data_IF_189250443660
#
_entry.id   IF_189250443660
#
_cell.length_a   1.000
_cell.length_b   1.000
_cell.length_c   1.000
_cell.angle_alpha   90.00
_cell.angle_beta   90.00
_cell.angle_gamma   90.00
#
_symmetry.space_group_name_H-M   'P 1'
#
loop_
_entity.id
_entity.type
_entity.pdbx_description
1 polymer ?
#
# COMPACT_ATOMS: atom_id res chain seq x y z
N UNK A 1 18.06 -25.07 -13.84
CA UNK A 1 17.18 -24.30 -14.36
C UNK A 1 15.82 -24.99 -14.13
N UNK A 2 14.87 -24.93 -13.31
CA UNK A 2 13.33 -25.93 -12.56
C UNK A 2 12.62 -26.15 -13.89
N UNK A 3 12.59 -27.71 -14.07
CA UNK A 3 11.06 -28.25 -15.13
C UNK A 3 9.87 -27.76 -14.23
N UNK A 4 9.56 -27.19 -14.93
CA UNK A 4 7.70 -26.79 -14.79
C UNK A 4 6.95 -28.61 -14.88
N UNK A 5 6.44 -28.72 -14.14
CA UNK A 5 5.64 -29.78 -14.04
C UNK A 5 4.84 -30.20 -15.12
N UNK A 6 4.34 -30.91 -16.04
CA UNK A 6 2.96 -30.84 -16.77
C UNK A 6 2.37 -30.36 -16.40
N UNK A 7 1.17 -29.66 -16.86
CA UNK A 7 -0.02 -28.96 -16.31
C UNK A 7 0.11 -28.04 -14.97
N UNK A 8 1.21 -27.63 -14.67
CA UNK A 8 1.37 -26.48 -13.65
C UNK A 8 1.09 -25.32 -14.63
N UNK A 9 0.54 -24.37 -14.14
CA UNK A 9 0.05 -23.38 -14.89
C UNK A 9 1.63 -22.32 -14.06
N UNK A 10 1.84 -21.42 -14.73
CA UNK A 10 3.23 -20.55 -15.15
C UNK A 10 2.74 -19.26 -13.77
N UNK A 11 3.82 -18.80 -13.24
CA UNK A 11 3.73 -18.18 -12.13
C UNK A 11 4.47 -16.72 -12.20
N UNK A 12 3.83 -15.66 -12.47
CA UNK A 12 4.55 -14.60 -12.07
C UNK A 12 4.03 -13.84 -10.85
N UNK A 13 5.64 -13.24 -10.39
CA UNK A 13 6.00 -12.57 -9.12
C UNK A 13 5.14 -11.41 -9.56
N UNK A 14 4.61 -10.61 -8.80
CA UNK A 14 4.45 -8.78 -8.75
C UNK A 14 4.97 -8.01 -7.54
N UNK A 15 5.70 -7.84 -7.01
CA UNK A 15 6.02 -6.69 -5.92
C UNK A 15 5.43 -5.48 -6.12
N UNK A 16 4.77 -4.92 -4.86
CA UNK A 16 4.69 -3.17 -4.86
C UNK A 16 5.02 -3.23 -3.20
N UNK A 17 5.04 -1.81 -3.22
CA UNK A 17 5.23 -1.17 -1.66
C UNK A 17 4.73 -0.03 -1.83
N UNK A 18 4.05 0.62 -0.39
CA UNK A 18 3.06 1.60 0.05
C UNK A 18 2.90 2.16 1.34
N UNK A 19 2.32 3.27 2.24
CA UNK A 19 2.58 3.35 3.02
C UNK A 19 1.65 3.36 3.88
N UNK A 20 1.89 3.91 5.14
CA UNK A 20 0.53 4.30 6.25
C UNK A 20 1.54 4.95 6.50
N UNK A 21 0.46 6.40 5.76
CA UNK A 21 0.98 7.87 6.14
C UNK A 21 0.03 8.51 7.31
N UNK A 22 0.87 8.42 8.67
CA UNK A 22 -0.23 9.20 9.50
C UNK A 22 0.51 10.51 9.51
N UNK A 23 -0.42 11.63 10.13
CA UNK A 23 -0.36 12.60 10.91
C UNK A 23 -1.02 13.25 11.87
N UNK A 24 -0.65 14.05 12.48
CA UNK A 24 -1.75 14.79 13.81
C UNK A 24 -1.75 14.04 14.88
N UNK A 25 -2.77 14.03 15.99
CA UNK A 25 -3.05 13.96 17.23
C UNK A 25 -4.58 14.28 17.39
N UNK A 26 -5.45 13.32 17.50
CA UNK A 26 -5.73 12.13 16.95
C UNK A 26 -5.33 11.65 15.33
N UNK A 27 -4.94 10.86 15.37
CA UNK A 27 -4.05 10.26 13.78
C UNK A 27 -5.02 10.35 12.73
N UNK A 28 -4.70 11.18 11.92
CA UNK A 28 -5.27 10.70 11.02
C UNK A 28 -4.52 9.67 9.81
N UNK A 29 -5.11 9.00 8.57
CA UNK A 29 -4.20 8.19 7.95
C UNK A 29 -4.98 8.57 6.21
N UNK A 30 -3.67 8.64 5.53
CA UNK A 30 -3.64 8.58 4.37
C UNK A 30 -4.37 7.58 2.92
N UNK A 31 -5.61 7.99 2.51
CA UNK A 31 -6.00 6.59 1.78
C UNK A 31 -6.42 7.25 0.56
N UNK A 32 -6.78 6.20 -0.70
CA UNK A 32 -7.23 6.69 -2.04
C UNK A 32 -8.49 6.12 -1.88
N UNK A 33 -9.09 6.37 -2.71
CA UNK A 33 -10.63 5.66 -3.08
C UNK A 33 -10.95 5.49 -5.03
N UNK A 34 -11.35 4.47 -5.32
CA UNK A 34 -11.82 3.81 -6.37
C UNK A 34 -12.98 3.51 -6.33
N UNK A 35 -13.91 3.68 -7.97
CA UNK A 35 -15.07 2.74 -8.09
C UNK A 35 -16.14 3.54 -7.43
N UNK A 36 -16.01 4.54 -7.54
CA UNK A 36 -17.17 5.82 -7.37
C UNK A 36 -16.73 6.01 -5.43
N UNK A 37 -16.14 5.66 -5.48
CA UNK A 37 -15.74 5.42 -3.27
C UNK A 37 -15.84 4.26 -3.03
N UNK A 38 -16.04 3.04 -3.94
CA UNK A 38 -16.95 1.75 -2.99
C UNK A 38 -15.75 1.31 -2.93
N UNK A 39 -14.30 1.63 -3.15
CA UNK A 39 -12.97 1.06 -2.73
C UNK A 39 -12.64 2.21 -2.07
N UNK A 40 -11.83 1.83 -0.94
CA UNK A 40 -10.77 2.88 0.14
C UNK A 40 -9.68 1.45 0.02
N UNK A 41 -8.69 2.32 -0.27
CA UNK A 41 -7.50 1.23 0.13
C UNK A 41 -6.16 2.40 -0.02
N UNK A 42 -5.05 1.67 0.71
CA UNK A 42 -3.84 2.47 1.17
C UNK A 42 -3.17 2.64 -0.39
N UNK A 43 -1.94 3.83 -0.19
CA UNK A 43 -1.20 4.24 -1.33
C UNK A 43 -0.63 3.14 -1.55
N UNK A 44 -0.11 2.86 -2.61
CA UNK A 44 0.71 1.70 -3.10
C UNK A 44 1.51 1.50 -4.73
N UNK A 45 2.04 1.14 -5.15
CA UNK A 45 2.09 1.03 -6.17
C UNK A 45 3.48 -0.18 -6.42
N UNK A 46 3.79 -0.38 -7.81
CA UNK A 46 4.82 -1.66 -8.44
C UNK A 46 6.24 -0.94 -7.83
N UNK A 47 7.33 -1.96 -7.51
CA UNK A 47 8.72 -1.71 -7.06
C UNK A 47 9.79 -1.72 -8.70
N UNK A 48 10.05 -0.71 -8.75
CA UNK A 48 10.86 -0.57 -10.45
C UNK A 48 12.24 -1.08 -9.99
N UNK A 49 12.56 -1.13 -11.36
CA UNK A 49 14.44 -1.92 -11.32
C UNK A 49 15.05 -0.95 -10.92
N UNK A 50 16.31 -1.55 -9.52
CA UNK A 50 16.98 -1.38 -8.96
C UNK A 50 16.30 -0.19 -7.77
N UNK A 51 14.88 -0.09 -7.67
CA UNK A 51 15.11 0.42 -6.29
C UNK A 51 14.32 0.02 -5.06
N UNK A 52 14.52 0.49 -3.93
CA UNK A 52 14.53 -0.23 -2.84
C UNK A 52 12.83 -0.18 -2.28
N UNK A 53 12.40 -1.20 -1.95
CA UNK A 53 10.95 -0.74 -0.94
C UNK A 53 10.32 0.46 -0.45
N UNK A 54 11.52 0.81 0.64
CA UNK A 54 11.31 2.15 1.23
C UNK A 54 11.08 3.50 -0.09
N UNK A 55 12.06 3.03 -0.78
CA UNK A 55 11.87 4.24 -2.35
C UNK A 55 10.44 4.10 -2.99
N UNK A 56 10.02 2.89 -2.82
CA UNK A 56 8.65 2.53 -3.51
C UNK A 56 8.04 3.31 -3.12
N UNK A 57 7.79 3.32 -1.70
CA UNK A 57 6.32 3.46 -0.87
C UNK A 57 6.44 5.11 -1.41
N UNK A 58 7.53 5.49 -0.48
CA UNK A 58 8.05 7.17 -0.64
C UNK A 58 7.47 7.79 -1.95
N UNK A 59 7.75 7.21 -3.56
CA UNK A 59 7.53 7.39 -4.77
C UNK A 59 6.31 7.38 -4.84
N UNK A 60 5.51 6.18 -4.51
CA UNK A 60 4.33 5.77 -5.03
C UNK A 60 3.43 6.70 -4.18
N UNK A 61 3.09 6.85 -2.93
CA UNK A 61 2.65 7.74 -2.18
C UNK A 61 2.49 9.26 -2.43
N UNK A 62 3.96 9.81 -3.45
CA UNK A 62 3.71 11.16 -3.90
C UNK A 62 3.08 10.63 -5.17
N UNK A 63 3.39 10.14 -6.09
CA UNK A 63 2.52 9.87 -7.15
C UNK A 63 0.80 9.94 -7.30
N UNK A 64 0.85 9.03 -6.29
CA UNK A 64 -0.64 8.77 -6.42
C UNK A 64 -1.59 9.59 -6.06
N UNK A 65 -0.73 10.38 -4.35
CA UNK A 65 -1.69 11.52 -3.24
C UNK A 65 -1.24 12.76 -3.93
N UNK A 66 0.29 13.25 -4.34
CA UNK A 66 0.52 14.41 -4.21
C UNK A 66 1.20 14.41 -2.45
N UNK A 67 1.09 13.52 -2.01
CA UNK A 67 1.69 13.73 -0.56
C UNK A 67 3.31 13.76 -0.49
N UNK A 68 3.99 14.48 0.42
CA UNK A 68 4.98 14.20 0.49
C UNK A 68 5.32 13.12 2.01
N UNK A 69 6.12 12.03 2.45
CA UNK A 69 6.36 11.07 3.23
C UNK A 69 7.52 11.12 3.34
N UNK A 70 7.73 10.76 5.15
CA UNK A 70 9.27 9.77 5.17
C UNK A 70 9.15 8.76 6.05
N UNK A 71 9.58 7.61 5.70
CA UNK A 71 9.28 6.10 5.94
C UNK A 71 9.97 6.24 7.49
N UNK A 72 9.32 5.51 8.48
CA UNK A 72 9.32 5.62 10.10
C UNK A 72 10.01 4.00 10.55
N UNK A 73 9.31 3.31 9.98
CA UNK A 73 9.76 1.46 10.08
C UNK A 73 8.78 0.82 9.24
N UNK A 74 9.79 -0.37 9.00
CA UNK A 74 8.68 -0.86 8.35
C UNK A 74 7.42 -1.53 9.06
N UNK A 75 6.36 -2.18 8.16
CA UNK A 75 5.00 -3.03 9.28
C UNK A 75 4.95 -4.16 8.85
N UNK A 76 5.18 -4.40 7.50
CA UNK A 76 4.93 -5.93 7.07
C UNK A 76 4.45 -6.16 5.78
N UNK A 77 4.15 -7.22 5.26
CA UNK A 77 4.13 -7.74 4.16
C UNK A 77 2.37 -8.63 4.02
N UNK A 78 1.59 -8.35 3.16
CA UNK A 78 1.03 -8.70 2.46
C UNK A 78 1.21 -9.77 1.74
N UNK A 79 0.32 -10.65 1.02
CA UNK A 79 0.64 -11.75 0.16
C UNK A 79 -0.69 -12.32 -0.35
N UNK A 80 -1.06 -12.07 -1.83
CA UNK A 80 -2.08 -12.55 -2.53
C UNK A 80 -1.60 -13.42 -3.87
N UNK A 81 -2.77 -13.75 -4.35
CA UNK A 81 -2.36 -15.19 -5.32
C UNK A 81 -3.87 -14.63 -6.42
N UNK A 82 -3.60 -14.26 -7.54
CA UNK A 82 -4.87 -14.30 -8.22
C UNK A 82 -4.31 -14.90 -9.61
N UNK A 83 -5.76 -15.29 -10.61
CA UNK A 83 -5.35 -16.05 -11.92
C UNK A 83 -5.77 -14.64 -13.06
N UNK A 84 -4.70 -14.41 -13.76
CA UNK A 84 -4.83 -13.96 -15.31
C UNK A 84 -4.99 -14.95 -16.42
N UNK A 85 -5.87 -14.21 -17.64
CA UNK A 85 -5.85 -14.71 -18.52
C UNK A 85 -5.39 -14.71 -19.91
N UNK A 86 -3.71 -15.10 -20.17
CA UNK A 86 -3.37 -14.51 -21.13
C UNK A 86 -3.63 -15.51 -22.58
N UNK A 87 -3.14 -14.94 -23.77
CA UNK A 87 -3.05 -15.87 -24.83
C UNK A 87 -2.92 -17.15 -25.00
N UNK A 88 -1.67 -17.18 -24.08
CA UNK A 88 -1.08 -18.78 -24.27
C UNK A 88 -2.05 -19.83 -22.93
N UNK A 89 -2.88 -19.31 -22.13
CA UNK A 89 -3.64 -19.62 -21.10
C UNK A 89 -3.48 -18.65 -19.83
N UNK A 90 -3.89 -19.74 -18.96
CA UNK A 90 -3.86 -18.73 -17.61
C UNK A 90 -2.54 -18.89 -17.12
N UNK A 91 -2.29 -17.63 -16.01
CA UNK A 91 -0.81 -17.22 -15.77
C UNK A 91 -1.67 -17.16 -14.09
N UNK A 92 -0.85 -17.78 -12.98
CA UNK A 92 -1.20 -17.73 -11.29
C UNK A 92 -0.19 -16.21 -11.17
N UNK A 93 -0.67 -15.41 -10.78
CA UNK A 93 0.35 -14.22 -10.39
C UNK A 93 0.14 -14.60 -8.53
N UNK A 94 1.27 -14.01 -8.03
CA UNK A 94 1.44 -14.13 -6.88
C UNK A 94 2.11 -12.48 -6.19
N UNK A 95 1.25 -11.92 -5.93
CA UNK A 95 1.30 -10.50 -5.49
C UNK A 95 1.96 -9.94 -4.25
N UNK A 96 3.02 -9.15 -3.63
CA UNK A 96 3.17 -9.07 -2.36
C UNK A 96 3.62 -7.29 -2.66
N UNK A 97 2.67 -7.04 -1.35
CA UNK A 97 2.66 -5.75 -1.01
C UNK A 97 3.68 -5.39 0.29
N UNK A 98 4.86 -4.55 0.64
CA UNK A 98 5.10 -4.09 1.69
C UNK A 98 5.12 -2.93 1.65
N UNK A 99 4.59 -2.81 3.28
CA UNK A 99 3.57 -1.33 3.89
C UNK A 99 4.60 -0.98 5.12
N UNK A 100 4.95 0.51 4.85
CA UNK A 100 5.65 1.06 5.76
C UNK A 100 4.99 1.98 6.50
N UNK A 101 5.13 2.11 7.89
CA UNK A 101 4.81 3.51 8.60
C UNK A 101 5.48 4.92 8.25
N UNK A 102 4.99 5.49 7.84
CA UNK A 102 5.36 6.72 7.33
C UNK A 102 4.77 8.37 8.43
N UNK A 103 5.80 9.34 7.77
CA UNK A 103 5.09 10.50 8.44
C UNK A 103 4.88 10.84 7.47
N UNK A 104 3.93 11.84 7.26
CA UNK A 104 3.37 13.43 6.94
C UNK A 104 4.65 14.29 6.74
N UNK A 105 5.04 14.88 5.59
CA UNK A 105 6.04 16.33 5.57
C UNK A 105 5.31 17.27 5.47
N UNK A 106 4.71 17.03 3.92
CA UNK A 106 4.30 18.56 2.77
C UNK A 106 3.72 17.71 2.28
N UNK A 107 2.80 18.53 1.46
CA UNK A 107 1.49 18.35 0.31
C UNK A 107 0.41 18.26 0.80
N UNK A 108 -0.70 18.40 0.37
CA UNK A 108 -2.22 18.25 0.25
C UNK A 108 -2.48 16.97 -0.68
N UNK A 109 -3.10 16.55 0.12
CA UNK A 109 -3.33 15.31 -0.73
C UNK A 109 -4.67 15.67 -1.55
N UNK A 110 -4.76 14.80 -2.86
CA UNK A 110 -5.46 15.86 -4.12
C UNK A 110 -5.01 14.46 -5.72
N UNK A 111 -6.45 13.66 -6.28
CA UNK A 111 -6.26 12.79 -7.02
C UNK A 111 -4.92 13.30 -8.07
N UNK A 112 -3.94 12.21 -8.46
CA UNK A 112 -3.03 12.48 -9.23
C UNK A 112 -3.83 11.88 -10.81
N UNK A 113 -3.01 12.67 -11.68
CA UNK A 113 -3.66 11.97 -13.19
C UNK A 113 -3.49 10.29 -13.32
N UNK A 114 -3.73 9.63 -12.56
CA UNK A 114 -3.61 7.89 -11.95
C UNK A 114 -4.84 7.36 -12.20
N UNK A 115 -5.32 6.05 -11.73
CA UNK A 115 -6.00 5.24 -11.81
C UNK A 115 -6.48 5.56 -10.57
N UNK A 116 -6.28 6.66 -9.50
CA UNK A 116 -7.05 6.74 -8.28
C UNK A 116 -8.08 7.76 -8.14
N UNK A 117 -9.11 7.59 -8.10
CA UNK A 117 -10.34 8.75 -8.02
C UNK A 117 -9.98 9.93 -7.23
N UNK A 118 -9.63 9.41 -5.69
CA UNK A 118 -9.68 10.58 -5.13
C UNK A 118 -8.73 10.12 -4.23
N UNK A 119 -7.87 11.32 -3.10
CA UNK A 119 -6.93 11.05 -2.19
C UNK A 119 -6.98 11.90 -1.27
N UNK A 120 -7.49 11.25 0.03
CA UNK A 120 -7.72 11.97 0.93
C UNK A 120 -7.23 11.65 2.70
N UNK A 121 -7.40 12.38 3.62
CA UNK A 121 -6.97 12.02 5.24
C UNK A 121 -8.43 11.36 6.12
N UNK A 122 -8.25 10.53 6.61
CA UNK A 122 -9.24 10.11 7.58
C UNK A 122 -8.58 10.10 8.67
N UNK A 123 -9.66 9.93 9.75
CA UNK A 123 -9.34 9.75 11.16
C UNK A 123 -9.41 8.19 11.01
N UNK A 124 -8.08 7.87 12.09
CA UNK A 124 -7.46 6.48 11.32
C UNK A 124 -8.96 5.74 12.20
N UNK A 125 -9.45 5.80 13.74
CA UNK A 125 -10.49 5.22 13.66
C UNK A 125 -11.92 5.10 12.53
N UNK A 126 -11.65 6.30 11.79
CA UNK A 126 -12.79 5.87 10.59
C UNK A 126 -12.07 4.76 9.42
N UNK A 127 -11.08 5.26 9.12
CA UNK A 127 -10.43 4.31 8.50
C UNK A 127 -10.31 2.49 8.65
N UNK A 128 -10.06 2.27 10.16
CA UNK A 128 -9.96 0.81 10.63
C UNK A 128 -11.56 0.01 9.76
N UNK A 129 -12.50 0.90 9.64
CA UNK A 129 -13.98 0.64 9.19
C UNK A 129 -14.12 0.28 7.74
N UNK A 130 -13.49 1.27 7.51
CA UNK A 130 -13.77 1.73 6.20
C UNK A 130 -12.72 1.57 4.95
N UNK A 131 -11.31 1.10 5.53
CA UNK A 131 -10.69 0.15 4.17
C UNK A 131 -11.18 -1.28 4.11
N UNK A 132 -11.16 -1.15 2.81
CA UNK A 132 -12.30 -2.30 1.80
C UNK A 132 -11.11 -3.55 1.98
N UNK A 133 -10.01 -3.75 2.48
CA UNK A 133 -8.92 -4.92 2.45
C UNK A 133 -9.00 -5.20 4.13
N UNK A 134 -9.18 -6.28 4.15
CA UNK A 134 -8.90 -6.80 5.72
C UNK A 134 -7.45 -6.66 6.26
N UNK A 135 -6.63 -7.19 5.47
CA UNK A 135 -4.79 -6.99 5.38
C UNK A 135 -4.17 -5.59 5.49
N UNK A 136 -5.17 -4.71 5.20
CA UNK A 136 -4.67 -3.25 4.68
C UNK A 136 -5.11 -2.66 6.53
N UNK A 137 -6.30 -3.35 6.74
CA UNK A 137 -7.08 -2.49 8.04
C UNK A 137 -5.96 -3.01 9.24
N UNK A 138 -5.11 -4.43 9.33
CA UNK A 138 -4.48 -5.06 9.65
C UNK A 138 -2.64 -4.23 10.11
N UNK A 139 -2.47 -3.87 8.66
CA UNK A 139 -1.45 -2.81 8.66
C UNK A 139 -1.37 -1.45 9.69
N UNK A 140 -2.83 -0.78 9.20
CA UNK A 140 -2.99 0.53 10.17
C UNK A 140 -2.98 0.56 11.29
N UNK A 141 -3.41 -1.08 12.29
CA UNK A 141 -3.47 -1.37 12.95
C UNK A 141 -1.98 -1.34 13.65
N UNK A 142 -1.02 -1.98 12.95
CA UNK A 142 0.35 -2.38 13.02
C UNK A 142 1.08 -0.77 13.18
N UNK A 143 0.49 0.07 12.80
CA UNK A 143 1.36 1.21 12.20
C UNK A 143 0.93 2.31 13.77
N UNK A 144 -0.64 1.90 14.06
CA UNK A 144 -0.84 2.52 15.31
C UNK A 144 -0.08 2.42 16.48
N UNK A 145 0.07 1.11 16.64
CA UNK A 145 0.85 0.60 17.59
C UNK A 145 1.88 1.02 17.64
N UNK A 146 3.03 1.11 16.28
CA UNK A 146 4.04 1.40 16.68
C UNK A 146 4.37 3.03 16.74
N UNK A 147 3.38 3.24 16.65
CA UNK A 147 3.33 4.88 16.86
C UNK A 147 3.43 5.59 18.08
N UNK A 148 2.28 4.90 18.81
CA UNK A 148 2.05 4.94 20.32
C UNK A 148 3.88 4.55 21.15
N UNK A 149 4.48 3.54 20.44
CA UNK A 149 5.59 2.95 21.22
C UNK A 149 6.23 3.89 20.98
N UNK A 150 6.35 4.71 19.53
CA UNK A 150 7.55 5.44 19.53
C UNK A 150 7.58 7.10 20.15
N UNK A 151 6.24 7.56 20.52
CA UNK A 151 5.80 8.57 21.71
C UNK A 151 6.06 8.43 22.81
N UNK A 152 6.33 6.90 23.55
CA UNK A 152 6.60 6.47 25.08
C UNK A 152 8.30 6.87 24.38
N UNK A 153 8.84 6.56 23.66
CA UNK A 153 10.41 6.66 24.08
C UNK A 153 10.49 7.54 23.93
N UNK A 154 10.19 8.82 23.13
CA UNK A 154 10.55 10.08 22.66
C UNK A 154 10.01 11.06 24.23
#
# INVERSE_FOLDING_TARGET
MRRKRKGQRPTRRVVSAGGVVLKGDPPEVLVVSLRGGRVVTLPKGQVEPGERYPETAVREVREETGVEASVLAPLGRVRYYFTVHEPEGPVTVSKEVYYFLMRHLGGTPRPQLTEVENAFFLPASEALERLSYPNEREMLKRALLRLRARAKKG
#
